data_IF_462467338578
#
_entry.id   IF_462467338578
#
_cell.length_a   1.000
_cell.length_b   1.000
_cell.length_c   1.000
_cell.angle_alpha   90.00
_cell.angle_beta   90.00
_cell.angle_gamma   90.00
#
_symmetry.space_group_name_H-M   'P 1'
#
loop_
_entity.id
_entity.type
_entity.pdbx_description
1 polymer ?
#
# COMPACT_ATOMS: atom_id res chain seq x y z
N UNK A 1 -1.58 13.72 -3.12
CA UNK A 1 -1.97 14.42 -1.96
C UNK A 1 -3.43 14.94 -1.95
N UNK A 2 -3.57 15.80 -3.12
CA UNK A 2 -4.68 16.25 -3.37
C UNK A 2 -5.83 15.05 -3.53
N UNK A 3 -5.29 14.21 -4.48
CA UNK A 3 -6.71 13.10 -4.97
C UNK A 3 -6.76 12.58 -3.92
N UNK A 4 -5.96 11.70 -2.93
CA UNK A 4 -6.00 11.17 -1.86
C UNK A 4 -6.88 11.80 -0.85
N UNK A 5 -7.23 13.12 -0.52
CA UNK A 5 -7.42 14.21 0.45
C UNK A 5 -9.58 13.82 -0.33
N UNK A 6 -9.32 13.98 -1.62
CA UNK A 6 -10.84 14.15 -2.35
C UNK A 6 -11.39 12.64 -1.81
N UNK A 7 -10.80 11.69 -2.02
CA UNK A 7 -11.05 9.96 -2.26
C UNK A 7 -11.85 10.13 -0.96
N UNK A 8 -10.94 10.82 0.48
CA UNK A 8 -11.46 10.56 1.97
C UNK A 8 -12.70 11.07 2.31
N UNK A 9 -12.72 12.62 1.60
CA UNK A 9 -14.13 13.71 1.89
C UNK A 9 -15.50 12.55 1.94
N UNK A 10 -15.27 11.80 1.11
CA UNK A 10 -16.67 10.58 0.94
C UNK A 10 -16.88 10.01 1.89
N UNK A 11 -15.82 9.93 2.65
CA UNK A 11 -15.79 8.30 3.94
C UNK A 11 -16.29 7.57 3.48
N UNK A 12 -15.58 6.59 2.54
CA UNK A 12 -15.80 5.45 2.09
C UNK A 12 -15.57 4.18 2.62
N UNK A 13 -16.04 3.31 2.38
CA UNK A 13 -15.81 1.85 3.29
C UNK A 13 -14.67 1.17 2.48
N UNK A 14 -14.09 1.17 1.10
CA UNK A 14 -13.16 0.75 0.39
C UNK A 14 -12.49 1.91 0.08
N UNK A 15 -10.99 2.05 -0.50
CA UNK A 15 -10.08 2.77 -1.22
C UNK A 15 -9.19 2.38 -1.95
N UNK A 16 -9.15 2.66 -3.19
CA UNK A 16 -8.60 1.53 -3.97
C UNK A 16 -7.65 2.89 -4.86
N UNK A 17 -6.26 2.60 -4.28
CA UNK A 17 -4.71 3.69 -4.55
C UNK A 17 -4.10 3.17 -5.40
N UNK A 18 -3.92 3.54 -6.37
CA UNK A 18 -2.81 3.38 -7.18
C UNK A 18 -1.79 4.04 -7.28
N UNK A 19 -0.45 3.42 -6.76
CA UNK A 19 0.94 4.19 -6.98
C UNK A 19 1.25 5.22 -6.55
N UNK A 20 0.74 5.69 -5.09
CA UNK A 20 0.64 6.75 -4.35
C UNK A 20 1.61 7.54 -4.20
N UNK A 21 2.82 6.23 -4.40
CA UNK A 21 4.20 6.90 -3.99
C UNK A 21 5.31 7.58 -4.88
N UNK A 22 4.63 7.42 -6.75
CA UNK A 22 5.23 7.68 -7.50
C UNK A 22 5.39 9.36 -7.40
N UNK A 23 6.67 9.59 -8.18
CA UNK A 23 7.15 10.92 -8.24
C UNK A 23 7.31 11.80 -6.58
N UNK A 24 7.21 11.24 -5.47
CA UNK A 24 7.00 11.93 -4.35
C UNK A 24 8.21 11.98 -3.41
N UNK A 25 8.78 12.99 -2.76
CA UNK A 25 10.01 12.56 -2.04
C UNK A 25 10.07 12.18 -0.77
N UNK A 26 10.77 11.19 -0.17
CA UNK A 26 10.91 10.34 0.81
C UNK A 26 10.26 11.12 1.96
N UNK A 27 10.00 12.19 2.75
CA UNK A 27 9.73 12.43 3.81
C UNK A 27 8.39 12.72 3.57
N UNK A 28 7.88 13.21 1.84
CA UNK A 28 6.29 13.04 2.11
C UNK A 28 5.42 11.11 1.87
N UNK A 29 6.11 10.36 1.93
CA UNK A 29 6.14 8.83 1.35
C UNK A 29 5.99 8.49 2.94
N UNK A 30 7.10 9.01 4.01
CA UNK A 30 7.38 8.92 5.15
C UNK A 30 5.41 9.58 5.79
N UNK A 31 5.36 10.76 5.33
CA UNK A 31 3.68 10.99 6.04
C UNK A 31 2.64 10.25 5.60
N UNK A 32 2.76 9.57 4.23
CA UNK A 32 1.81 8.90 4.04
C UNK A 32 1.80 7.00 4.43
N UNK A 33 2.66 6.79 4.85
CA UNK A 33 2.65 5.42 5.86
C UNK A 33 1.88 5.70 7.13
N UNK A 34 1.61 6.98 7.45
CA UNK A 34 0.96 7.60 9.00
C UNK A 34 -0.60 7.49 8.62
N UNK A 35 -0.84 8.05 7.48
CA UNK A 35 -2.19 8.62 6.56
C UNK A 35 -2.58 7.19 6.63
N UNK A 36 -2.03 5.86 5.71
CA UNK A 36 -2.81 5.03 5.40
C UNK A 36 -2.66 4.09 6.48
N UNK A 37 -1.99 4.14 7.53
CA UNK A 37 -2.14 3.80 8.72
C UNK A 37 -3.58 3.72 9.33
N UNK A 38 -4.22 5.00 9.54
CA UNK A 38 -4.44 5.35 10.43
C UNK A 38 -5.75 5.26 9.24
N UNK A 39 -5.90 5.62 7.78
CA UNK A 39 -7.02 4.94 7.08
C UNK A 39 -7.81 3.81 7.02
N UNK A 40 -6.56 2.68 7.42
CA UNK A 40 -6.92 1.07 7.47
C UNK A 40 -7.42 1.14 8.55
N UNK A 41 -7.92 1.72 9.86
CA UNK A 41 -8.56 1.61 11.11
C UNK A 41 -10.25 1.70 10.90
N UNK A 42 -10.88 2.41 9.43
CA UNK A 42 -11.77 2.87 9.58
C UNK A 42 -12.19 2.51 8.16
N UNK A 43 -11.26 1.95 7.14
CA UNK A 43 -12.00 1.80 5.67
C UNK A 43 -11.17 0.75 5.28
N UNK A 44 -11.43 -0.26 4.51
CA UNK A 44 -10.35 -1.28 3.70
C UNK A 44 -9.41 -0.38 2.55
N UNK A 45 -8.50 -0.89 2.90
CA UNK A 45 -7.85 0.27 1.85
C UNK A 45 -7.03 -0.93 0.99
N UNK A 46 -6.61 -0.59 -0.34
CA UNK A 46 -6.38 -1.93 -1.63
C UNK A 46 -5.32 -0.33 -2.46
N UNK A 47 -4.20 -0.76 -2.22
CA UNK A 47 -2.96 -0.41 -2.79
C UNK A 47 -2.11 -0.65 -3.50
N UNK A 48 -1.89 -0.60 -4.73
CA UNK A 48 -0.93 -0.89 -5.93
C UNK A 48 0.48 -0.19 -5.87
N UNK A 49 1.47 -0.62 -5.28
CA UNK A 49 3.01 -0.18 -5.34
C UNK A 49 3.72 -1.13 -5.35
N UNK A 50 5.37 -0.26 -6.03
CA UNK A 50 6.20 -0.68 -5.80
C UNK A 50 7.30 -0.41 -5.04
N UNK A 51 6.94 0.84 -4.20
CA UNK A 51 7.72 0.61 -2.69
C UNK A 51 7.79 -0.30 -1.92
N UNK A 52 8.44 -1.24 -2.08
CA UNK A 52 8.28 -2.45 -1.12
C UNK A 52 8.51 -1.59 0.41
N UNK A 53 9.63 -0.70 0.92
CA UNK A 53 9.11 -0.31 2.29
C UNK A 53 8.12 -0.03 3.03
N UNK A 54 7.27 0.64 1.73
CA UNK A 54 6.05 0.86 2.15
C UNK A 54 5.06 0.16 2.58
N UNK A 55 5.00 -0.95 1.31
CA UNK A 55 4.21 -1.91 1.72
C UNK A 55 4.17 -2.25 2.77
N UNK A 56 5.51 -2.94 3.13
CA UNK A 56 6.08 -4.01 4.40
C UNK A 56 5.93 -3.16 5.32
N UNK A 57 5.63 -1.67 5.94
CA UNK A 57 5.43 -0.98 6.65
C UNK A 57 4.03 -0.98 6.80
N UNK A 58 3.24 -0.97 5.98
CA UNK A 58 1.79 -0.83 6.15
C UNK A 58 0.78 -2.11 5.96
N UNK A 59 1.06 -2.90 5.33
CA UNK A 59 -0.04 -4.14 4.95
C UNK A 59 0.39 -4.87 5.56
N UNK A 60 -1.04 -5.63 5.70
CA UNK A 60 -1.11 -7.08 6.67
C UNK A 60 -1.37 -7.79 5.79
N UNK A 61 -1.63 -7.99 4.55
CA UNK A 61 -2.00 -9.00 3.49
C UNK A 61 -1.05 -8.13 2.16
N UNK A 62 -0.12 -9.23 1.51
CA UNK A 62 0.63 -8.50 0.36
C UNK A 62 -0.31 -9.91 -1.02
N UNK A 63 0.02 -8.68 -1.89
CA UNK A 63 -0.50 -10.29 -3.21
C UNK A 63 0.50 -10.00 -3.68
N UNK A 64 1.58 -10.66 -4.66
CA UNK A 64 2.17 -10.30 -5.59
C UNK A 64 1.68 -10.51 -7.12
N UNK A 65 1.56 -9.46 -8.30
CA UNK A 65 1.77 -9.90 -9.43
C UNK A 65 2.68 -9.97 -10.28
N UNK A 66 2.96 -10.66 -11.35
CA UNK A 66 3.48 -10.77 -12.56
C UNK A 66 2.87 -11.49 -13.44
N UNK A 67 3.02 -10.59 -14.80
CA UNK A 67 2.82 -10.79 -16.04
C UNK A 67 1.20 -10.78 -16.15
N UNK A 68 0.31 -10.32 -15.56
CA UNK A 68 -1.29 -10.43 -15.34
C UNK A 68 -1.36 -11.70 -14.22
N UNK A 69 -0.57 -12.35 -13.45
CA UNK A 69 -1.46 -13.36 -12.58
C UNK A 69 -0.52 -13.12 -10.97
N UNK A 70 -1.44 -13.27 -10.32
CA UNK A 70 -0.77 -13.77 -9.32
C UNK A 70 0.11 -14.62 -8.53
N UNK A 71 1.21 -14.34 -8.02
CA UNK A 71 1.92 -15.74 -8.03
C UNK A 71 2.54 -15.67 -6.69
N UNK A 72 2.23 -15.14 -5.74
CA UNK A 72 2.31 -15.14 -4.38
C UNK A 72 1.11 -14.70 -3.50
N UNK A 73 0.79 -15.11 -2.13
CA UNK A 73 0.08 -13.95 -1.10
C UNK A 73 0.46 -14.51 0.15
N UNK A 74 1.00 -13.10 0.62
CA UNK A 74 1.95 -13.34 1.71
C UNK A 74 0.97 -12.57 2.85
N UNK A 75 0.91 -12.89 4.01
CA UNK A 75 0.01 -12.38 5.38
C UNK A 75 1.13 -12.04 6.29
N UNK A 76 0.56 -11.54 7.40
CA UNK A 76 1.39 -11.14 8.57
C UNK A 76 2.76 -11.26 8.71
N UNK A 77 3.20 -12.32 9.50
CA UNK A 77 4.34 -12.66 9.35
C UNK A 77 5.47 -12.60 7.76
N UNK A 78 4.87 -12.81 7.09
CA UNK A 78 5.33 -13.20 5.98
C UNK A 78 5.45 -11.48 5.27
N UNK A 79 5.21 -11.00 5.50
CA UNK A 79 5.26 -9.24 5.02
C UNK A 79 6.51 -8.92 5.42
N UNK A 80 7.83 -9.11 4.80
CA UNK A 80 8.85 -8.55 5.00
C UNK A 80 9.62 -8.24 3.81
N UNK A 81 10.29 -7.12 3.74
CA UNK A 81 11.10 -6.88 2.24
C UNK A 81 11.76 -7.94 1.88
N UNK A 82 12.69 -8.73 2.37
CA UNK A 82 13.24 -9.82 2.34
C UNK A 82 12.29 -10.99 1.13
N UNK A 83 11.14 -10.85 1.85
CA UNK A 83 10.49 -12.24 1.31
C UNK A 83 9.48 -11.36 0.20
N UNK A 84 8.87 -10.28 0.01
CA UNK A 84 8.53 -9.65 -1.16
C UNK A 84 9.77 -9.24 -2.20
N UNK A 85 10.90 -9.03 -2.01
CA UNK A 85 11.88 -9.21 -3.24
C UNK A 85 11.79 -10.20 -3.70
N UNK A 86 11.84 -11.42 -3.47
CA UNK A 86 11.65 -13.07 -3.78
C UNK A 86 11.11 -12.97 -4.60
N UNK A 87 9.60 -12.21 -4.78
CA UNK A 87 8.65 -12.43 -5.88
C UNK A 87 8.39 -11.46 -6.73
N UNK A 88 9.68 -10.51 -7.19
CA UNK A 88 9.58 -9.24 -7.81
C UNK A 88 10.52 -9.73 -8.73
#
# INVERSE_FOLDING_TARGET
MLMIGRAILGQPKVLLIDEPTEGLAPSIVTHLKHVFTDLSKTASVLIVEQNLPLVCAIAKRVYALKEGRFVAELTDDQVRTDVCEHYL
#
